data_IF_990050873736
#
_entry.id   IF_990050873736
#
_cell.length_a   1.000
_cell.length_b   1.000
_cell.length_c   1.000
_cell.angle_alpha   90.00
_cell.angle_beta   90.00
_cell.angle_gamma   90.00
#
_symmetry.space_group_name_H-M   'P 1'
#
loop_
_entity.id
_entity.type
_entity.pdbx_description
1 polymer ?
#
# COMPACT_ATOMS: atom_id res chain seq x y z
N UNK A 1 0.47 23.02 25.94
CA UNK A 1 -0.62 22.27 25.03
C UNK A 1 -1.40 21.38 26.21
N UNK A 2 -1.09 20.71 27.11
CA UNK A 2 -2.23 20.18 28.28
C UNK A 2 -3.74 20.96 27.74
N UNK A 3 -3.91 22.05 28.25
CA UNK A 3 -5.59 22.30 27.69
C UNK A 3 -6.08 21.82 26.03
N UNK A 4 -5.37 22.19 25.13
CA UNK A 4 -5.84 21.69 24.28
C UNK A 4 -6.43 19.87 24.23
N UNK A 5 -5.11 19.63 24.17
CA UNK A 5 -5.39 17.95 24.53
C UNK A 5 -6.67 17.23 25.85
N UNK A 6 -6.36 18.17 26.88
CA UNK A 6 -7.60 17.79 28.07
C UNK A 6 -9.09 17.99 27.06
N UNK A 7 -9.39 19.23 26.21
CA UNK A 7 -10.58 19.62 26.05
C UNK A 7 -10.92 18.51 24.44
N UNK A 8 -9.71 17.97 23.90
CA UNK A 8 -9.86 17.10 23.15
C UNK A 8 -10.25 15.45 23.20
N UNK A 9 -9.62 14.87 24.91
CA UNK A 9 -9.94 14.04 25.40
C UNK A 9 -11.38 13.96 25.92
N UNK A 10 -12.08 15.08 26.50
CA UNK A 10 -13.23 15.12 26.99
C UNK A 10 -14.23 15.01 25.79
N UNK A 11 -13.83 15.49 24.16
CA UNK A 11 -14.25 15.37 23.52
C UNK A 11 -14.69 14.12 23.45
N UNK A 12 -13.75 13.42 22.61
CA UNK A 12 -13.71 11.84 22.55
C UNK A 12 -14.39 10.69 23.77
N UNK A 13 -14.21 11.15 24.86
CA UNK A 13 -15.38 10.78 25.58
C UNK A 13 -16.41 10.99 25.50
N UNK A 14 -17.45 12.55 25.10
CA UNK A 14 -18.59 12.47 25.03
C UNK A 14 -18.71 11.59 23.59
N UNK A 15 -17.95 11.33 22.44
CA UNK A 15 -18.02 10.39 21.69
C UNK A 15 -18.26 8.43 22.38
N UNK A 16 -18.09 8.38 23.22
CA UNK A 16 -18.02 7.00 23.66
C UNK A 16 -16.76 6.80 23.72
N UNK A 17 -15.62 7.67 23.49
CA UNK A 17 -14.32 6.74 24.05
C UNK A 17 -13.39 6.80 24.91
N UNK A 18 -13.27 5.54 25.53
CA UNK A 18 -12.01 5.90 26.95
C UNK A 18 -10.24 5.95 26.11
N UNK A 19 -9.51 6.82 26.49
CA UNK A 19 -8.44 7.34 26.09
C UNK A 19 -7.70 7.93 26.76
N UNK A 20 -5.99 7.85 26.69
CA UNK A 20 -5.23 7.92 27.77
C UNK A 20 -3.80 8.09 26.41
N UNK A 21 -2.85 9.05 27.14
CA UNK A 21 -2.14 9.52 26.26
C UNK A 21 -0.94 9.59 27.45
N UNK A 22 0.13 8.87 26.72
CA UNK A 22 1.81 8.88 27.65
C UNK A 22 2.44 10.19 27.00
N UNK A 23 2.13 11.12 25.97
CA UNK A 23 3.42 12.00 25.70
C UNK A 23 3.63 11.02 24.52
N UNK A 24 3.26 9.99 23.94
CA UNK A 24 4.25 9.51 22.20
C UNK A 24 2.46 8.52 21.70
N UNK A 25 2.30 7.87 22.98
CA UNK A 25 1.37 6.88 22.03
C UNK A 25 -0.57 7.12 23.16
N UNK A 26 -1.31 7.11 22.06
CA UNK A 26 -2.83 7.20 22.15
C UNK A 26 -3.12 5.64 22.47
N UNK A 27 -3.80 5.44 23.79
CA UNK A 27 -4.32 4.28 24.15
C UNK A 27 -6.06 4.19 23.93
N UNK A 28 -6.84 3.70 23.50
CA UNK A 28 -8.02 4.17 22.62
C UNK A 28 -8.84 2.95 22.92
N UNK A 29 -10.25 2.61 23.74
CA UNK A 29 -11.06 1.62 23.96
C UNK A 29 -12.42 2.63 24.11
N UNK A 30 -13.43 1.60 23.16
CA UNK A 30 -14.99 1.97 23.95
C UNK A 30 -15.42 1.89 24.84
N UNK A 31 -16.03 2.99 24.76
CA UNK A 31 -16.55 3.14 26.71
C UNK A 31 -17.76 1.38 27.13
N UNK A 32 -18.24 1.00 25.77
CA UNK A 32 -19.58 0.50 25.85
C UNK A 32 -19.17 -1.08 25.61
N UNK A 33 -17.96 -1.02 25.74
CA UNK A 33 -17.21 -2.18 26.03
C UNK A 33 -15.54 -2.52 26.57
N UNK A 34 -15.70 -2.61 27.66
CA UNK A 34 -14.55 -2.47 29.03
C UNK A 34 -13.48 -3.33 28.78
N UNK A 35 -13.95 -4.49 28.48
CA UNK A 35 -13.49 -5.48 28.10
C UNK A 35 -12.86 -6.21 26.43
N UNK A 36 -13.08 -5.16 25.71
CA UNK A 36 -12.21 -4.91 24.59
C UNK A 36 -10.87 -4.77 24.62
N UNK A 37 -9.61 -5.41 23.71
CA UNK A 37 -8.59 -4.54 24.03
C UNK A 37 -8.33 -3.35 23.73
N UNK A 38 -7.24 -2.84 24.26
CA UNK A 38 -6.88 -1.63 23.74
C UNK A 38 -6.07 -1.11 22.36
N UNK A 39 -6.51 0.12 21.17
CA UNK A 39 -6.10 -0.21 20.67
C UNK A 39 -4.77 1.35 20.75
N UNK A 40 -3.65 0.82 20.41
CA UNK A 40 -2.52 2.01 20.29
C UNK A 40 -2.25 2.43 19.04
N UNK A 41 -2.08 4.06 19.78
CA UNK A 41 -1.74 4.47 18.05
C UNK A 41 -0.06 5.37 18.57
N UNK A 42 0.84 4.92 17.39
CA UNK A 42 2.13 5.71 17.98
C UNK A 42 1.71 7.14 17.01
N UNK A 43 1.77 8.09 17.99
CA UNK A 43 1.67 8.98 17.35
C UNK A 43 1.98 10.62 18.25
N UNK A 44 2.96 11.47 18.04
CA UNK A 44 3.90 12.05 19.00
C UNK A 44 3.00 13.50 18.55
N UNK A 45 3.30 14.68 19.42
CA UNK A 45 2.22 15.62 19.72
C UNK A 45 2.52 16.61 18.38
N UNK A 46 3.20 16.50 17.68
CA UNK A 46 3.06 17.22 16.62
C UNK A 46 2.40 16.81 15.05
N UNK A 47 2.00 16.00 15.20
CA UNK A 47 1.17 14.87 14.50
C UNK A 47 -0.68 15.03 14.99
N UNK A 48 -1.46 15.42 13.76
CA UNK A 48 -2.76 15.61 13.94
C UNK A 48 -3.37 14.07 14.43
N UNK A 49 -4.21 14.63 15.70
CA UNK A 49 -4.93 13.22 15.95
C UNK A 49 -6.51 13.43 15.10
N UNK A 50 -7.15 12.59 14.99
CA UNK A 50 -8.75 12.48 14.26
C UNK A 50 -9.48 11.25 14.95
N UNK A 51 -10.72 12.30 15.77
CA UNK A 51 -11.02 11.15 16.06
C UNK A 51 -12.08 10.11 15.34
N UNK A 52 -11.92 10.64 14.45
CA UNK A 52 -12.73 9.63 13.49
C UNK A 52 -12.20 7.96 13.52
N UNK A 53 -10.73 8.67 13.03
CA UNK A 53 -9.71 7.44 13.11
C UNK A 53 -9.66 6.61 14.35
N UNK A 54 -9.74 7.28 16.04
CA UNK A 54 -9.89 6.94 17.00
C UNK A 54 -11.06 5.59 17.18
N UNK A 55 -12.54 6.34 16.68
CA UNK A 55 -13.03 5.51 16.81
C UNK A 55 -13.14 4.84 15.90
N UNK A 56 -12.52 4.41 14.93
CA UNK A 56 -12.66 3.37 13.73
C UNK A 56 -11.60 1.92 14.47
N UNK A 57 -10.55 2.49 15.29
CA UNK A 57 -9.77 1.96 15.81
C UNK A 57 -10.60 1.10 16.88
N UNK A 58 -10.98 1.96 18.03
CA UNK A 58 -11.52 1.18 18.78
C UNK A 58 -12.53 0.09 18.46
N UNK A 59 -13.58 1.03 18.02
CA UNK A 59 -14.86 -0.28 17.12
C UNK A 59 -14.10 -1.46 16.30
N UNK A 60 -12.43 -1.72 15.60
CA UNK A 60 -12.15 -2.28 15.46
C UNK A 60 -11.49 -3.39 16.15
N UNK A 61 -11.20 -2.94 17.23
CA UNK A 61 -10.75 -3.82 18.32
C UNK A 61 -11.32 -4.29 18.99
N UNK A 62 -12.42 -4.20 18.96
CA UNK A 62 -13.91 -4.64 19.69
C UNK A 62 -14.45 -5.98 18.93
N UNK A 63 -13.94 -6.03 17.66
CA UNK A 63 -14.28 -7.16 16.97
C UNK A 63 -14.69 -8.43 17.88
N UNK A 64 -15.31 -9.40 18.02
CA UNK A 64 -15.11 -10.68 17.97
C UNK A 64 -16.75 -11.18 17.31
N UNK A 65 -16.33 -12.57 16.61
CA UNK A 65 -17.34 -12.91 16.16
C UNK A 65 -18.22 -14.18 17.43
N UNK A 66 -19.51 -14.38 17.20
CA UNK A 66 -20.52 -14.76 18.01
C UNK A 66 -20.05 -16.36 18.42
N UNK A 67 -19.76 -17.02 17.35
CA UNK A 67 -19.44 -18.56 17.20
C UNK A 67 -17.49 -18.73 17.25
N UNK A 68 -17.43 -17.89 18.18
CA UNK A 68 -15.78 -17.44 18.98
C UNK A 68 -14.58 -16.74 17.99
N UNK A 69 -13.55 -16.20 18.22
CA UNK A 69 -12.63 -15.91 17.70
C UNK A 69 -12.55 -14.13 18.32
N UNK A 70 -11.64 -13.64 18.18
CA UNK A 70 -11.62 -12.13 18.93
C UNK A 70 -10.45 -11.43 18.29
N UNK A 71 -10.88 -10.21 18.34
CA UNK A 71 -9.50 -9.31 17.96
C UNK A 71 -8.30 -9.64 19.36
N UNK A 72 -7.62 -9.64 19.28
CA UNK A 72 -5.78 -9.95 19.82
C UNK A 72 -5.76 -8.20 20.47
N UNK A 73 -4.81 -8.07 19.89
CA UNK A 73 -4.33 -6.37 19.18
C UNK A 73 -4.93 -5.60 18.13
N UNK A 74 -4.59 -4.26 18.56
CA UNK A 74 -5.10 -3.28 17.21
C UNK A 74 -3.48 -2.74 17.32
N UNK A 75 -2.94 -1.96 16.63
CA UNK A 75 -1.84 -1.18 15.88
C UNK A 75 -2.32 0.12 14.99
N UNK A 76 -1.75 1.18 15.46
CA UNK A 76 -1.95 1.98 14.35
C UNK A 76 -1.05 2.55 14.39
N UNK A 77 -0.18 3.11 13.25
CA UNK A 77 1.20 3.69 12.57
C UNK A 77 1.08 4.86 12.35
N UNK A 78 2.04 6.03 12.46
CA UNK A 78 1.99 7.27 12.77
C UNK A 78 0.90 8.01 11.67
N UNK A 79 0.97 7.71 10.27
CA UNK A 79 0.53 7.88 8.90
C UNK A 79 -1.26 7.95 9.17
N UNK A 80 -1.93 7.08 10.28
CA UNK A 80 -3.28 6.64 10.51
C UNK A 80 -4.38 8.09 10.40
N UNK A 81 -5.31 7.55 9.54
CA UNK A 81 -6.67 8.55 9.30
C UNK A 81 -7.57 7.96 9.17
N UNK A 82 -8.96 8.54 9.19
CA UNK A 82 -10.20 7.79 8.49
C UNK A 82 -9.90 7.52 7.20
N UNK A 83 -10.23 6.10 7.34
CA UNK A 83 -10.63 5.25 6.12
C UNK A 83 -12.75 5.45 5.72
N UNK A 84 -12.57 5.40 4.50
CA UNK A 84 -13.82 5.57 4.04
C UNK A 84 -14.80 4.37 4.45
N UNK A 85 -14.38 3.23 4.76
CA UNK A 85 -14.81 1.71 4.79
C UNK A 85 -15.08 1.43 6.14
N UNK A 86 -14.99 2.38 7.03
CA UNK A 86 -14.92 2.23 8.79
C UNK A 86 -13.54 1.01 9.07
N UNK A 87 -12.65 1.23 8.50
CA UNK A 87 -11.78 0.91 9.16
C UNK A 87 -10.24 2.15 8.82
N UNK A 88 -9.59 2.22 9.96
CA UNK A 88 -8.02 3.31 9.69
C UNK A 88 -7.49 2.79 8.77
N UNK A 89 -7.19 3.36 8.14
CA UNK A 89 -5.65 3.65 7.43
C UNK A 89 -4.42 3.42 8.34
N UNK A 90 -3.71 3.12 7.90
CA UNK A 90 -2.42 3.03 9.20
C UNK A 90 -2.72 2.01 10.27
N UNK A 91 -3.96 0.87 10.14
CA UNK A 91 -4.23 -0.09 11.09
C UNK A 91 -3.62 -1.45 11.00
N UNK A 92 -3.31 -1.93 12.09
CA UNK A 92 -2.45 -3.17 11.95
C UNK A 92 -3.59 -4.10 12.89
N UNK A 93 -3.97 -5.53 12.55
CA UNK A 93 -5.23 -5.69 13.38
C UNK A 93 -4.37 -7.49 13.71
N UNK A 94 -4.06 -8.01 14.67
CA UNK A 94 -3.69 -8.94 15.54
C UNK A 94 -5.66 -10.14 15.46
N UNK A 95 -5.34 -11.23 14.87
CA UNK A 95 -6.52 -11.86 15.25
C UNK A 95 -6.78 -13.51 15.66
N UNK A 96 -7.51 -13.84 16.47
CA UNK A 96 -7.54 -15.47 16.66
C UNK A 96 -8.83 -15.74 16.55
N UNK A 97 -8.98 -17.22 15.84
CA UNK A 97 -9.60 -17.98 15.40
C UNK A 97 -10.78 -16.97 14.48
N UNK A 98 -10.26 -16.15 14.40
CA UNK A 98 -10.87 -15.02 12.79
C UNK A 98 -10.81 -14.32 12.18
N UNK A 99 -10.82 -14.07 10.69
CA UNK A 99 -10.00 -13.21 9.95
C UNK A 99 -10.83 -11.48 9.44
N UNK A 100 -10.36 -10.67 9.22
CA UNK A 100 -11.40 -9.59 9.05
C UNK A 100 -11.03 -9.07 7.36
N UNK A 101 -12.20 -9.49 6.82
CA UNK A 101 -12.13 -8.83 5.05
C UNK A 101 -12.21 -7.57 5.10
N UNK A 102 -13.10 -7.14 5.63
CA UNK A 102 -13.16 -5.27 5.70
C UNK A 102 -12.02 -4.71 6.32
N UNK A 103 -11.08 -5.49 7.25
CA UNK A 103 -9.77 -4.41 7.82
C UNK A 103 -8.48 -4.59 6.99
N UNK A 104 -8.51 -5.10 5.50
CA UNK A 104 -7.82 -5.42 3.90
C UNK A 104 -8.08 -4.26 3.71
N UNK A 105 -9.74 -3.84 3.12
CA UNK A 105 -10.37 -3.82 2.23
C UNK A 105 -10.27 -4.15 0.64
N UNK A 106 -10.71 -3.15 0.03
CA UNK A 106 -10.86 -3.41 -1.52
C UNK A 106 -9.53 -3.55 -2.49
N UNK A 107 -8.72 -3.19 -2.52
CA UNK A 107 -6.82 -2.59 -2.71
C UNK A 107 -6.20 -3.96 -1.78
N UNK A 108 -6.43 -5.21 -2.05
CA UNK A 108 -5.94 -6.19 -1.20
C UNK A 108 -3.69 -6.25 -2.17
N UNK A 109 -3.35 -6.30 -1.76
CA UNK A 109 -1.99 -5.80 -2.18
C UNK A 109 -1.82 -4.76 -2.81
N UNK A 110 -2.52 -3.87 -2.35
CA UNK A 110 -1.75 -2.10 -2.51
C UNK A 110 -0.75 -2.02 -1.81
N UNK A 111 0.46 -1.70 -2.48
CA UNK A 111 1.88 -1.89 -2.04
C UNK A 111 2.86 -1.22 -2.74
N UNK A 112 3.95 -1.02 -2.34
CA UNK A 112 5.33 -0.15 -3.21
C UNK A 112 6.27 -0.82 -3.94
N UNK A 113 7.06 -1.14 -4.94
CA UNK A 113 7.86 -1.19 -5.51
C UNK A 113 8.71 -0.42 -5.67
N UNK A 114 10.37 -0.25 -5.27
CA UNK A 114 11.07 0.47 -5.96
C UNK A 114 12.23 0.03 -6.61
N UNK A 115 12.83 0.96 -7.17
CA UNK A 115 13.97 0.52 -8.30
C UNK A 115 14.63 1.76 -8.59
N UNK A 116 16.37 0.81 -8.82
CA UNK A 116 17.19 1.79 -9.01
C UNK A 116 17.83 1.54 -10.62
N UNK A 117 18.23 2.62 -11.15
CA UNK A 117 18.93 2.95 -12.80
C UNK A 117 20.03 3.54 -12.57
N UNK A 118 21.39 2.81 -13.47
CA UNK A 118 22.54 2.88 -13.26
C UNK A 118 22.17 4.41 -14.70
N UNK A 119 21.78 5.45 -14.30
CA UNK A 119 22.17 6.93 -15.08
C UNK A 119 21.94 7.97 -14.86
N UNK A 120 22.70 8.86 -14.95
CA UNK A 120 22.74 10.04 -14.34
C UNK A 120 21.63 10.90 -14.17
N UNK A 121 20.99 11.39 -13.02
CA UNK A 121 19.83 11.93 -12.92
C UNK A 121 20.12 13.09 -14.64
N UNK A 122 21.01 13.87 -14.27
CA UNK A 122 21.04 14.97 -15.69
C UNK A 122 20.77 14.39 -16.81
N UNK A 123 21.44 12.97 -17.04
CA UNK A 123 21.20 12.57 -18.03
C UNK A 123 19.63 12.37 -18.50
N UNK A 124 19.09 11.95 -17.44
CA UNK A 124 17.96 11.60 -17.66
C UNK A 124 16.92 13.22 -18.14
N UNK A 125 17.21 13.87 -16.92
CA UNK A 125 16.25 15.49 -17.32
C UNK A 125 16.71 15.46 -18.63
N UNK A 126 17.96 15.52 -19.59
CA UNK A 126 18.39 15.80 -21.07
C UNK A 126 17.34 15.00 -21.87
N UNK A 127 16.53 14.20 -21.52
CA UNK A 127 15.63 13.59 -22.43
C UNK A 127 13.91 13.54 -21.67
N UNK A 128 13.71 14.26 -20.71
CA UNK A 128 12.86 13.88 -20.03
C UNK A 128 11.62 14.18 -20.73
N UNK A 129 11.38 15.23 -21.90
CA UNK A 129 10.03 14.99 -22.42
C UNK A 129 9.80 13.75 -23.32
N UNK A 130 10.99 13.43 -24.03
CA UNK A 130 11.01 12.12 -24.84
C UNK A 130 10.31 10.62 -23.80
N UNK A 131 10.80 10.32 -22.32
CA UNK A 131 10.44 9.73 -21.44
C UNK A 131 8.54 10.17 -21.00
N UNK A 132 8.69 11.43 -20.47
CA UNK A 132 7.32 11.86 -20.36
C UNK A 132 6.20 11.74 -21.61
N UNK A 133 6.60 11.31 -23.00
CA UNK A 133 5.53 11.57 -23.83
C UNK A 133 4.93 9.66 -23.94
N UNK A 134 6.66 8.92 -23.87
CA UNK A 134 6.35 7.62 -24.00
C UNK A 134 5.57 7.13 -22.65
N UNK A 135 5.71 7.12 -21.49
CA UNK A 135 5.01 7.15 -20.17
C UNK A 135 3.37 7.28 -20.71
N UNK A 136 2.70 8.53 -20.94
CA UNK A 136 2.14 9.31 -21.32
C UNK A 136 1.16 8.27 -22.29
N UNK A 137 1.73 7.51 -23.38
CA UNK A 137 1.02 6.43 -24.14
C UNK A 137 1.06 5.62 -23.69
N UNK A 138 1.63 4.60 -22.66
CA UNK A 138 1.45 3.65 -21.39
C UNK A 138 0.48 3.74 -20.68
N UNK A 139 0.94 4.74 -19.86
CA UNK A 139 -0.48 4.96 -18.66
C UNK A 139 -1.69 5.58 -18.37
N UNK A 140 -1.82 6.27 -19.61
CA UNK A 140 -2.87 7.31 -19.99
C UNK A 140 -3.62 6.79 -21.48
N UNK A 141 -2.47 6.11 -22.51
CA UNK A 141 -3.42 6.35 -23.81
C UNK A 141 -3.40 4.70 -24.21
N UNK A 142 -3.48 3.84 -23.49
CA UNK A 142 -3.34 2.70 -23.76
C UNK A 142 -2.29 1.62 -24.68
N UNK A 143 -1.45 2.41 -24.80
CA UNK A 143 -0.86 1.75 -25.79
C UNK A 143 0.45 0.98 -25.30
N UNK A 144 -0.08 0.25 -23.83
CA UNK A 144 0.69 -0.69 -23.84
C UNK A 144 -0.18 -2.36 -24.15
N UNK A 145 0.94 -3.05 -24.56
CA UNK A 145 0.79 -4.61 -25.08
C UNK A 145 0.95 -5.59 -23.91
N UNK A 146 -0.12 -6.01 -22.41
CA UNK A 146 -0.20 -6.68 -21.87
C UNK A 146 -0.77 -8.09 -21.96
N UNK A 147 -0.95 -8.06 -23.52
CA UNK A 147 -0.94 -9.75 -23.75
C UNK A 147 -0.65 -10.58 -23.38
N UNK A 148 -1.11 -12.00 -22.71
CA UNK A 148 -0.26 -12.76 -22.23
C UNK A 148 -1.38 -14.06 -22.48
N UNK A 149 -0.84 -15.30 -22.16
CA UNK A 149 -1.46 -16.65 -22.56
C UNK A 149 -2.42 -16.79 -20.97
N UNK A 150 -3.51 -17.21 -21.17
CA UNK A 150 -4.76 -17.95 -20.36
C UNK A 150 -3.92 -18.52 -19.25
N UNK A 151 -3.39 -19.23 -19.59
CA UNK A 151 -2.50 -20.53 -18.81
C UNK A 151 -1.62 -19.24 -17.84
N UNK A 152 -0.63 -18.72 -18.72
CA UNK A 152 -0.33 -17.40 -17.37
C UNK A 152 -0.88 -17.22 -16.79
N UNK A 153 -2.10 -16.40 -17.04
CA UNK A 153 -2.98 -15.48 -16.25
C UNK A 153 -3.36 -16.45 -15.05
N UNK A 154 -3.70 -17.96 -15.29
CA UNK A 154 -4.34 -18.80 -14.38
C UNK A 154 -3.35 -19.27 -13.47
N UNK A 155 -2.06 -19.27 -13.93
CA UNK A 155 -0.73 -20.02 -13.19
C UNK A 155 -0.38 -18.51 -12.36
N UNK A 156 -0.95 -17.00 -12.42
CA UNK A 156 0.27 -16.11 -11.97
C UNK A 156 -1.08 -15.68 -10.64
N UNK A 157 -2.62 -16.63 -10.89
CA UNK A 157 -3.32 -16.37 -9.75
C UNK A 157 -3.70 -17.52 -8.83
N UNK A 158 -3.22 -18.45 -8.98
CA UNK A 158 -2.80 -19.26 -8.61
C UNK A 158 -1.42 -19.83 -7.55
N UNK A 159 -0.27 -19.32 -8.70
CA UNK A 159 1.18 -19.56 -8.07
C UNK A 159 1.90 -18.48 -7.76
N UNK A 160 1.21 -16.84 -8.08
CA UNK A 160 2.28 -15.92 -8.33
C UNK A 160 2.95 -15.82 -9.41
N UNK A 161 3.74 -14.59 -8.88
CA UNK A 161 4.84 -14.25 -10.29
C UNK A 161 5.72 -15.60 -10.89
N UNK A 162 5.81 -16.69 -9.56
CA UNK A 162 6.34 -17.72 -10.28
C UNK A 162 6.19 -18.77 -11.21
N UNK A 163 4.65 -18.60 -11.21
CA UNK A 163 3.71 -19.28 -11.80
C UNK A 163 3.48 -18.43 -13.19
N UNK A 164 3.36 -17.77 -12.96
CA UNK A 164 3.62 -16.69 -14.37
C UNK A 164 4.46 -16.46 -15.16
N UNK A 165 5.90 -16.87 -14.35
CA UNK A 165 7.02 -16.56 -15.01
C UNK A 165 7.38 -18.15 -15.95
N UNK A 166 7.07 -19.17 -15.19
CA UNK A 166 7.17 -20.26 -15.84
C UNK A 166 6.33 -20.34 -16.69
N UNK A 167 4.96 -20.18 -16.94
CA UNK A 167 4.40 -20.02 -18.67
C UNK A 167 4.88 -19.11 -19.35
N UNK A 168 5.07 -18.10 -18.78
CA UNK A 168 5.69 -16.42 -19.81
C UNK A 168 6.99 -16.95 -20.25
N UNK A 169 8.03 -17.67 -19.67
CA UNK A 169 9.09 -18.27 -20.53
C UNK A 169 9.41 -19.03 -21.38
N UNK A 170 7.64 -19.80 -21.75
CA UNK A 170 7.46 -21.24 -22.46
C UNK A 170 6.69 -20.65 -23.99
N UNK A 171 6.30 -18.98 -23.44
CA UNK A 171 5.67 -18.56 -24.68
C UNK A 171 5.22 -17.02 -25.01
N UNK A 172 6.34 -16.30 -24.62
CA UNK A 172 6.19 -14.81 -24.17
C UNK A 172 5.41 -13.97 -25.15
N UNK A 173 4.34 -13.46 -24.90
CA UNK A 173 3.18 -12.57 -25.63
C UNK A 173 3.41 -10.89 -25.12
N UNK A 174 3.08 -10.38 -26.09
CA UNK A 174 3.41 -8.81 -26.11
C UNK A 174 4.44 -8.09 -25.75
N UNK A 175 4.35 -7.54 -24.68
CA UNK A 175 5.70 -6.74 -23.70
C UNK A 175 6.55 -7.52 -22.96
N UNK A 176 6.15 -8.63 -22.15
CA UNK A 176 6.74 -10.16 -22.17
C UNK A 176 8.29 -10.60 -23.30
N UNK A 177 7.53 -10.44 -24.01
CA UNK A 177 8.57 -11.11 -25.66
C UNK A 177 9.53 -9.79 -25.68
N UNK A 178 9.57 -8.55 -24.97
CA UNK A 178 10.97 -7.90 -24.88
C UNK A 178 11.52 -7.85 -23.64
N UNK A 179 11.05 -8.41 -22.60
CA UNK A 179 11.58 -8.46 -21.14
C UNK A 179 12.71 -9.15 -20.91
N UNK A 180 13.78 -9.13 -19.83
CA UNK A 180 14.56 -9.87 -19.40
C UNK A 180 14.29 -10.35 -18.60
N UNK A 181 13.43 -11.44 -19.03
CA UNK A 181 12.60 -12.77 -18.08
C UNK A 181 13.70 -12.90 -16.92
N UNK A 182 15.03 -13.36 -17.09
CA UNK A 182 16.35 -13.91 -16.31
C UNK A 182 16.42 -12.67 -14.80
N UNK A 183 16.02 -11.64 -15.16
CA UNK A 183 16.38 -10.63 -14.56
C UNK A 183 15.51 -10.73 -13.70
N UNK A 184 14.29 -10.76 -13.53
CA UNK A 184 13.54 -11.11 -12.73
C UNK A 184 13.43 -12.22 -12.14
N UNK A 185 13.51 -13.21 -12.55
CA UNK A 185 14.34 -14.44 -11.74
C UNK A 185 15.29 -14.47 -10.97
N UNK A 186 16.18 -13.65 -10.84
CA UNK A 186 17.27 -13.16 -10.08
C UNK A 186 16.93 -11.91 -9.05
N UNK A 187 15.76 -11.28 -9.39
CA UNK A 187 15.02 -10.36 -8.30
C UNK A 187 14.16 -11.12 -7.65
N UNK A 188 13.75 -12.50 -7.94
CA UNK A 188 12.26 -12.80 -6.98
C UNK A 188 12.64 -12.86 -5.33
N UNK A 189 13.56 -12.99 -4.82
CA UNK A 189 13.94 -12.54 -3.56
C UNK A 189 13.58 -11.40 -3.09
N UNK A 190 13.52 -10.33 -4.12
CA UNK A 190 13.59 -8.79 -3.28
C UNK A 190 12.18 -8.81 -4.06
N UNK A 191 10.75 -9.64 -4.16
CA UNK A 191 9.73 -9.88 -3.77
C UNK A 191 9.42 -9.88 -2.92
N UNK A 192 7.99 -9.52 -1.57
CA UNK A 192 7.79 -9.89 -0.57
C UNK A 192 6.82 -11.41 -0.85
N UNK A 193 7.53 -12.23 -0.25
CA UNK A 193 7.19 -13.85 0.09
C UNK A 193 7.26 -14.07 -1.74
N UNK A 194 8.02 -13.61 -2.60
CA UNK A 194 8.55 -14.17 -3.57
C UNK A 194 7.50 -13.52 -4.65
N UNK A 195 6.51 -12.76 -4.38
CA UNK A 195 5.27 -12.49 -4.91
C UNK A 195 4.14 -13.18 -5.13
N UNK A 196 4.48 -14.61 -4.21
CA UNK A 196 3.38 -15.70 -4.67
C UNK A 196 2.69 -16.06 -3.59
N UNK A 197 1.59 -16.02 -3.40
CA UNK A 197 0.69 -16.72 -2.71
C UNK A 197 -0.02 -17.73 -2.92
N UNK A 198 -0.86 -18.64 -1.98
CA UNK A 198 -1.52 -19.80 -2.70
C UNK A 198 -3.08 -19.19 -2.80
N UNK A 199 -3.43 -19.06 -3.98
CA UNK A 199 -4.30 -18.51 -4.75
C UNK A 199 -5.49 -19.59 -5.70
N UNK A 200 -6.63 -19.26 -5.86
CA UNK A 200 -7.49 -19.94 -6.68
C UNK A 200 -8.04 -18.90 -7.81
N UNK A 201 -7.56 -18.92 -9.38
CA UNK A 201 -8.34 -18.64 -10.38
C UNK A 201 -9.62 -18.66 -10.04
N UNK A 202 -10.40 -19.79 -9.52
CA UNK A 202 -12.40 -19.44 -9.51
C UNK A 202 -12.70 -17.79 -9.13
N UNK A 203 -11.42 -17.40 -7.90
CA UNK A 203 -11.79 -15.97 -7.71
C UNK A 203 -12.41 -15.07 -8.42
N UNK A 204 -11.77 -14.95 -9.74
CA UNK A 204 -11.04 -13.57 -10.69
C UNK A 204 -12.41 -13.60 -11.84
N UNK A 205 -12.76 -12.47 -11.56
CA UNK A 205 -13.86 -11.95 -12.57
C UNK A 205 -13.90 -12.55 -13.72
N UNK A 206 -15.35 -13.41 -13.90
CA UNK A 206 -15.25 -14.42 -15.29
C UNK A 206 -15.14 -13.53 -16.74
N UNK A 207 -14.81 -12.32 -16.57
CA UNK A 207 -14.34 -11.80 -18.16
C UNK A 207 -12.53 -12.22 -17.78
N UNK A 208 -12.13 -12.68 -16.88
CA UNK A 208 -10.66 -12.76 -16.89
C UNK A 208 -10.76 -14.54 -17.28
N UNK A 209 -11.17 -14.98 -17.19
CA UNK A 209 -11.64 -16.65 -17.20
C UNK A 209 -11.58 -17.37 -18.60
N UNK A 210 -10.80 -16.92 -19.43
CA UNK A 210 -10.66 -17.42 -20.75
C UNK A 210 -10.06 -17.92 -21.49
N UNK A 211 -10.08 -18.75 -22.33
CA UNK A 211 -8.75 -20.02 -22.94
C UNK A 211 -8.37 -18.68 -23.81
N UNK A 212 -7.24 -19.06 -24.81
CA UNK A 212 -6.17 -18.15 -25.26
C UNK A 212 -5.27 -17.02 -24.91
N UNK A 213 -5.24 -16.12 -25.50
CA UNK A 213 -4.85 -14.99 -25.63
C UNK A 213 -5.85 -14.00 -24.77
N UNK A 214 -5.34 -13.55 -23.59
CA UNK A 214 -6.05 -12.38 -22.55
C UNK A 214 -4.86 -11.30 -22.28
N UNK A 215 -6.17 -9.79 -22.76
CA UNK A 215 -5.62 -8.68 -22.82
C UNK A 215 -6.67 -7.78 -21.47
N UNK A 216 -5.75 -8.06 -20.76
CA UNK A 216 -6.62 -7.10 -19.55
C UNK A 216 -6.17 -6.09 -19.46
N UNK A 217 -7.25 -5.22 -19.63
CA UNK A 217 -7.20 -3.82 -19.86
C UNK A 217 -6.93 -3.33 -18.26
N UNK A 218 -7.00 -4.00 -16.53
CA UNK A 218 -6.73 -3.15 -15.20
C UNK A 218 -5.13 -3.94 -15.06
N UNK A 219 -4.36 -4.81 -16.70
CA UNK A 219 -3.08 -5.10 -15.67
C UNK A 219 -1.92 -3.88 -16.24
N UNK A 220 -0.71 -3.30 -15.54
CA UNK A 220 -0.19 -2.42 -15.92
C UNK A 220 -0.59 -0.89 -16.04
N UNK A 221 -1.49 -0.89 -14.99
CA UNK A 221 -2.53 0.51 -14.69
C UNK A 221 -2.39 1.16 -13.36
N UNK A 222 -2.11 2.22 -13.38
CA UNK A 222 -1.65 2.78 -12.21
C UNK A 222 -3.01 3.10 -10.98
N UNK A 223 -4.08 3.49 -11.66
CA UNK A 223 -5.27 3.74 -10.90
C UNK A 223 -5.44 4.88 -9.92
N UNK A 224 -6.36 5.16 -9.98
CA UNK A 224 -6.81 6.81 -8.98
C UNK A 224 -6.50 6.53 -7.45
N UNK A 225 -6.79 7.50 -6.80
CA UNK A 225 -6.30 7.72 -5.03
C UNK A 225 -5.09 7.82 -4.93
N UNK A 226 -4.44 6.97 -4.30
CA UNK A 226 -2.89 7.61 -3.90
C UNK A 226 -2.36 6.90 -4.22
N UNK A 227 -2.77 6.27 -6.07
CA UNK A 227 -1.61 5.45 -6.83
C UNK A 227 -0.56 6.40 -7.70
N UNK A 228 0.65 6.16 -7.59
CA UNK A 228 1.42 6.67 -8.98
C UNK A 228 2.67 5.84 -9.56
N UNK A 229 3.18 6.52 -10.19
CA UNK A 229 4.58 5.67 -10.46
C UNK A 229 5.34 7.32 -10.65
N UNK A 230 6.45 7.74 -9.57
CA UNK A 230 7.28 8.42 -9.87
C UNK A 230 8.81 8.00 -10.02
N UNK A 231 9.27 9.09 -10.63
CA UNK A 231 10.76 9.04 -10.75
C UNK A 231 11.38 9.69 -9.71
N UNK A 232 12.37 9.77 -8.99
CA UNK A 232 13.07 10.03 -8.14
C UNK A 232 14.30 10.32 -8.72
N UNK A 233 15.17 10.92 -7.30
CA UNK A 233 16.58 11.21 -7.28
C UNK A 233 16.99 10.58 -6.08
N UNK A 234 17.98 9.29 -5.77
CA UNK A 234 18.58 9.01 -4.37
C UNK A 234 19.42 10.43 -3.81
N UNK A 235 18.66 10.86 -2.90
CA UNK A 235 19.40 12.65 -2.68
C UNK A 235 20.04 12.52 -1.71
N UNK A 236 20.12 11.54 -0.84
CA UNK A 236 21.20 10.47 0.78
C UNK A 236 21.25 9.35 0.95
N UNK A 237 22.60 9.15 1.16
CA UNK A 237 22.53 7.21 1.64
C UNK A 237 23.31 7.63 3.18
N UNK A 238 22.23 7.07 4.01
CA UNK A 238 22.63 6.72 5.21
C UNK A 238 23.28 5.64 6.51
N UNK A 239 22.62 4.64 5.76
CA UNK A 239 23.52 3.55 6.03
C UNK A 239 23.46 3.06 4.89
N UNK A 240 25.39 3.07 4.35
CA UNK A 240 26.09 2.86 3.25
C UNK A 240 25.96 1.23 3.50
N UNK A 241 26.19 0.23 4.10
CA UNK A 241 26.54 -1.08 4.30
C UNK A 241 25.15 -1.62 3.33
N UNK A 242 23.97 -1.72 4.01
CA UNK A 242 22.45 -1.89 3.37
C UNK A 242 22.60 -1.35 1.96
N UNK A 243 22.69 0.16 2.02
CA UNK A 243 21.88 0.45 0.98
C UNK A 243 22.86 0.17 -0.68
N UNK A 244 24.80 -0.36 -0.60
CA UNK A 244 25.47 -0.98 -1.23
C UNK A 244 24.98 -2.89 -0.85
N UNK A 245 24.32 -3.30 -0.37
CA UNK A 245 23.91 -4.75 -0.90
C UNK A 245 22.50 -4.22 -1.44
N UNK A 246 21.64 -3.68 -1.57
CA UNK A 246 20.79 -3.47 -2.16
C UNK A 246 21.16 -2.35 -3.26
N UNK A 247 22.29 -2.47 -3.97
CA UNK A 247 21.92 -1.54 -4.96
C UNK A 247 22.25 -0.19 -5.18
N UNK A 248 21.61 0.43 -3.97
CA UNK A 248 21.29 2.29 -3.76
C UNK A 248 22.45 2.79 -3.42
N UNK A 249 22.90 3.97 -4.65
CA UNK A 249 23.61 4.60 -4.45
C UNK A 249 23.55 6.09 -4.67
N UNK A 250 23.74 7.21 -4.17
CA UNK A 250 23.53 8.36 -4.12
C UNK A 250 23.84 9.35 -5.24
N UNK A 251 22.77 10.20 -6.16
CA UNK A 251 22.87 10.43 -7.04
C UNK A 251 22.40 9.95 -8.35
N UNK A 252 21.79 8.67 -7.78
CA UNK A 252 21.32 7.52 -8.57
C UNK A 252 19.61 7.89 -8.89
N UNK A 253 19.48 7.47 -10.30
CA UNK A 253 17.96 7.49 -10.60
C UNK A 253 17.16 6.10 -9.85
N UNK A 254 16.18 7.15 -9.36
CA UNK A 254 15.18 5.91 -8.98
C UNK A 254 13.80 5.58 -9.58
N UNK A 255 12.87 4.70 -9.38
CA UNK A 255 11.52 4.92 -9.58
C UNK A 255 10.67 3.73 -8.82
N UNK A 256 9.44 4.49 -8.36
CA UNK A 256 8.29 3.75 -7.50
C UNK A 256 7.14 3.76 -8.09
N UNK A 257 6.66 2.63 -7.77
CA UNK A 257 5.83 2.17 -8.43
C UNK A 257 4.27 1.82 -7.04
N UNK A 258 3.46 2.90 -7.25
CA UNK A 258 2.66 2.38 -5.99
C UNK A 258 1.12 2.08 -6.87
N UNK A 259 1.06 0.79 -6.66
CA UNK A 259 -0.57 0.36 -7.10
C UNK A 259 -0.87 -0.97 -6.15
N UNK A 260 -2.10 -0.97 -6.53
CA UNK A 260 -2.26 -2.54 -6.40
C UNK A 260 -3.24 -3.46 -7.18
N UNK A 261 -3.90 -4.17 -6.52
CA UNK A 261 -4.71 -5.29 -7.28
C UNK A 261 -6.00 -4.69 -8.27
N UNK A 262 -6.17 -3.43 -8.42
CA UNK A 262 -7.38 -2.51 -9.68
C UNK A 262 -8.51 -3.25 -9.30
N UNK A 263 -8.95 -3.98 -10.43
CA UNK A 263 -10.72 -4.29 -10.12
C UNK A 263 -10.66 -5.63 -10.13
N UNK A 264 -9.46 -6.43 -9.91
CA UNK A 264 -9.26 -7.83 -9.34
C UNK A 264 -9.68 -7.49 -7.66
N UNK A 265 -8.74 -6.63 -7.08
CA UNK A 265 -9.01 -6.70 -5.60
C UNK A 265 -10.51 -6.25 -5.41
N UNK A 266 -10.90 -4.96 -5.74
CA UNK A 266 -12.83 -4.76 -5.54
C UNK A 266 -13.51 -5.80 -6.04
N UNK A 267 -13.65 -6.68 -6.88
CA UNK A 267 -14.44 -7.94 -6.77
C UNK A 267 -13.82 -8.51 -5.45
N UNK A 268 -12.63 -9.52 -5.63
CA UNK A 268 -12.88 -9.94 -4.03
C UNK A 268 -13.18 -9.55 -2.84
N UNK A 269 -12.56 -8.49 -2.26
CA UNK A 269 -13.25 -7.83 -1.60
C UNK A 269 -14.74 -7.46 -1.70
N UNK A 270 -15.19 -7.09 -2.23
CA UNK A 270 -16.94 -6.35 -2.05
C UNK A 270 -17.20 -7.57 -1.55
N UNK A 271 -17.12 -9.18 -2.92
CA UNK A 271 -17.67 -10.06 -2.39
C UNK A 271 -17.71 -10.91 -1.36
N UNK A 272 -16.57 -10.67 -0.39
CA UNK A 272 -16.18 -11.51 0.82
C UNK A 272 -16.54 -10.32 1.78
N UNK A 273 -16.97 -8.84 1.61
CA UNK A 273 -17.48 -8.42 2.96
C UNK A 273 -18.71 -8.56 2.79
N UNK A 274 -19.63 -8.98 1.53
CA UNK A 274 -20.97 -9.04 1.91
C UNK A 274 -20.84 -10.64 1.53
N UNK A 275 -20.55 -11.86 1.52
CA UNK A 275 -20.28 -13.23 2.34
C UNK A 275 -20.03 -13.33 3.72
N UNK A 276 -19.24 -12.19 4.87
CA UNK A 276 -19.16 -12.49 5.69
C UNK A 276 -20.24 -11.17 6.43
N UNK A 277 -20.83 -10.57 5.79
CA UNK A 277 -22.30 -10.01 6.47
C UNK A 277 -23.42 -11.03 6.18
N UNK A 278 -23.67 -11.98 5.40
CA UNK A 278 -24.25 -12.45 4.63
C UNK A 278 -24.42 -13.98 5.96
N UNK A 279 -23.02 -14.43 6.01
CA UNK A 279 -23.13 -15.67 7.32
C UNK A 279 -22.57 -15.15 8.33
N UNK A 280 -22.96 -13.95 8.75
CA UNK A 280 -23.91 -13.78 10.20
C UNK A 280 -24.43 -14.43 11.01
N UNK A 281 -24.12 -14.78 12.06
CA UNK A 281 -25.11 -15.83 13.28
C UNK A 281 -26.35 -14.97 13.13
N UNK A 282 -27.91 -15.86 12.50
CA UNK A 282 -29.45 -15.65 12.43
C UNK A 282 -29.29 -15.36 14.55
N UNK A 283 -30.15 -14.32 14.37
CA UNK A 283 -30.39 -13.40 15.87
C UNK A 283 -29.31 -12.89 16.76
N UNK A 284 -28.06 -13.06 16.03
CA UNK A 284 -26.78 -12.30 16.81
C UNK A 284 -26.92 -10.77 16.58
N UNK A 285 -26.86 -9.92 17.26
CA UNK A 285 -26.42 -8.95 16.97
C UNK A 285 -25.57 -8.46 16.15
N UNK A 286 -25.76 -7.50 15.04
CA UNK A 286 -24.64 -6.69 14.07
C UNK A 286 -23.46 -6.09 14.83
N UNK A 287 -22.24 -5.75 14.67
CA UNK A 287 -21.12 -5.23 14.96
C UNK A 287 -21.71 -3.98 14.27
N UNK A 288 -21.56 -2.80 15.66
CA UNK A 288 -21.83 -1.54 15.38
C UNK A 288 -21.17 -0.85 14.91
N UNK A 289 -20.05 -0.87 14.30
CA UNK A 289 -19.06 -0.51 12.94
C UNK A 289 -19.31 -0.66 11.64
N UNK A 290 -20.51 -1.86 11.46
CA UNK A 290 -20.96 -2.53 10.03
C UNK A 290 -19.79 -3.26 9.25
N UNK A 291 -18.92 -3.63 10.26
CA UNK A 291 -17.30 -4.77 9.85
C UNK A 291 -17.87 -6.23 10.25
N UNK A 292 -17.68 -7.06 9.39
CA UNK A 292 -18.44 -8.33 9.83
C UNK A 292 -16.92 -9.39 9.74
N UNK A 293 -16.50 -9.85 10.60
CA UNK A 293 -15.10 -11.02 11.11
C UNK A 293 -16.40 -12.11 10.51
N UNK A 294 -15.03 -13.20 9.94
CA UNK A 294 -15.32 -14.44 9.90
C UNK A 294 -14.61 -15.43 10.85
N UNK A 295 -15.52 -15.91 11.12
CA UNK A 295 -14.93 -17.48 11.98
C UNK A 295 -15.05 -18.85 11.50
N UNK A 296 -15.97 -19.15 10.56
CA UNK A 296 -16.03 -20.15 10.01
C UNK A 296 -15.30 -20.68 9.09
N UNK A 297 -13.91 -21.50 9.73
CA UNK A 297 -12.86 -22.21 9.24
C UNK A 297 -13.01 -22.58 7.17
N UNK A 298 -13.85 -23.08 7.48
CA UNK A 298 -13.68 -23.02 5.45
C UNK A 298 -14.15 -21.78 5.24
N UNK A 299 -14.88 -20.53 5.22
CA UNK A 299 -15.29 -19.46 5.08
C UNK A 299 -13.96 -18.93 4.82
N UNK A 300 -13.04 -19.07 5.93
CA UNK A 300 -11.73 -18.31 6.41
C UNK A 300 -10.70 -18.83 5.12
N UNK A 301 -10.60 -20.08 5.30
CA UNK A 301 -9.89 -20.82 4.09
C UNK A 301 -10.23 -20.27 2.71
N UNK A 302 -11.28 -20.02 2.39
CA UNK A 302 -11.37 -19.41 1.33
C UNK A 302 -11.86 -18.27 1.02
N UNK A 303 -11.91 -17.40 2.17
CA UNK A 303 -10.91 -15.88 1.88
C UNK A 303 -9.50 -15.54 1.62
N UNK A 304 -9.05 -16.04 2.48
CA UNK A 304 -7.48 -16.11 2.19
C UNK A 304 -6.82 -16.47 0.99
N UNK A 305 -7.51 -17.54 0.65
CA UNK A 305 -7.16 -18.06 -1.19
C UNK A 305 -7.85 -16.78 -1.84
N UNK A 306 -8.94 -16.37 -1.81
CA UNK A 306 -9.59 -15.43 -3.07
C UNK A 306 -8.41 -13.74 -2.49
N UNK A 307 -8.42 -13.78 -1.27
CA UNK A 307 -7.17 -12.58 -0.99
C UNK A 307 -5.82 -12.70 -1.89
N UNK A 308 -5.39 -14.17 -1.31
CA UNK A 308 -4.05 -14.60 -2.47
C UNK A 308 -4.44 -14.13 -3.88
N UNK A 309 -5.63 -14.84 -4.53
CA UNK A 309 -5.45 -14.63 -5.50
C UNK A 309 -5.53 -12.83 -5.91
N UNK A 310 -5.89 -12.37 -5.41
CA UNK A 310 -5.99 -10.44 -5.63
C UNK A 310 -4.62 -10.04 -5.34
N UNK A 311 -4.12 -10.59 -4.39
CA UNK A 311 -2.47 -9.90 -4.14
C UNK A 311 -1.52 -10.42 -5.11
N UNK A 312 -1.73 -11.96 -5.83
CA UNK A 312 -0.65 -12.38 -7.00
C UNK A 312 -0.94 -11.12 -7.79
N UNK A 313 -2.28 -11.30 -8.19
CA UNK A 313 -2.42 -10.09 -9.16
C UNK A 313 -2.04 -8.74 -9.31
N UNK A 314 -2.09 -8.31 -7.66
CA UNK A 314 -1.42 -6.87 -7.63
C UNK A 314 0.22 -6.80 -7.82
N UNK A 315 0.61 -7.96 -7.50
CA UNK A 315 2.20 -7.87 -8.06
C UNK A 315 2.75 -8.01 -9.05
N UNK A 316 2.18 -8.58 -9.87
CA UNK A 316 2.30 -8.78 -11.36
C UNK A 316 2.33 -7.36 -12.11
N UNK A 317 0.80 -6.36 -11.66
CA UNK A 317 0.56 -5.45 -11.51
C UNK A 317 1.77 -4.36 -11.83
N UNK A 318 2.61 -4.41 -10.10
CA UNK A 318 3.67 -3.53 -9.96
C UNK A 318 4.47 -4.10 -10.75
N UNK A 319 4.85 -5.12 -11.34
CA UNK A 319 6.44 -6.02 -11.64
C UNK A 319 5.84 -5.00 -13.76
N UNK A 320 4.70 -5.33 -13.80
CA UNK A 320 4.09 -4.77 -15.31
C UNK A 320 4.63 -3.05 -15.67
N UNK A 321 4.21 -2.17 -14.38
CA UNK A 321 4.33 -1.11 -14.35
C UNK A 321 5.61 -0.55 -14.20
N UNK A 322 6.27 -1.26 -13.72
CA UNK A 322 8.13 -0.97 -13.26
C UNK A 322 8.57 -1.36 -14.62
N UNK A 323 8.17 -2.53 -15.09
CA UNK A 323 8.79 -2.90 -16.77
C UNK A 323 8.58 -1.84 -17.88
N UNK A 324 7.32 -1.10 -17.88
CA UNK A 324 7.12 -0.07 -19.08
C UNK A 324 8.38 1.52 -19.05
N UNK A 325 8.57 1.26 -17.67
CA UNK A 325 9.77 2.09 -17.38
C UNK A 325 10.59 1.94 -17.67
N UNK A 326 11.46 0.60 -17.28
CA UNK A 326 12.57 -0.04 -17.80
C UNK A 326 12.68 0.03 -19.33
N UNK A 327 11.72 -1.13 -20.17
CA UNK A 327 11.48 -0.59 -21.78
C UNK A 327 11.67 0.93 -22.01
N UNK A 328 10.87 1.75 -21.26
CA UNK A 328 11.58 3.14 -22.28
C UNK A 328 13.01 3.30 -21.52
N UNK A 329 13.12 3.19 -20.38
CA UNK A 329 14.76 3.73 -20.72
C UNK A 329 15.91 2.72 -21.10
N UNK A 330 15.38 1.79 -21.46
CA UNK A 330 16.15 0.96 -22.52
C UNK A 330 16.01 1.60 -23.99
N UNK A 331 14.73 1.98 -24.22
CA UNK A 331 14.55 2.54 -25.54
C UNK A 331 15.39 4.26 -25.66
N UNK A 332 15.59 4.64 -24.79
CA UNK A 332 16.00 6.22 -24.50
C UNK A 332 17.83 6.02 -24.21
N UNK A 333 18.18 5.11 -23.49
CA UNK A 333 19.31 5.19 -22.74
C UNK A 333 20.49 4.23 -23.43
N UNK A 334 19.70 2.73 -24.38
CA UNK A 334 20.73 1.54 -24.79
C UNK A 334 20.50 0.38 -23.19
N UNK A 335 21.15 0.21 -22.98
CA UNK A 335 21.39 -0.97 -22.12
C UNK A 335 21.25 -0.52 -20.78
N UNK A 336 20.31 -0.48 -20.22
CA UNK A 336 20.55 0.02 -18.77
C UNK A 336 20.06 -0.85 -17.83
N UNK A 337 20.44 -1.40 -16.91
CA UNK A 337 19.96 -2.53 -15.60
C UNK A 337 19.28 -0.90 -15.05
N UNK A 338 17.98 -1.42 -14.61
CA UNK A 338 17.13 -0.73 -14.11
C UNK A 338 16.66 -1.98 -13.00
N UNK A 339 17.74 -2.44 -11.92
CA UNK A 339 17.47 -3.53 -10.58
C UNK A 339 16.87 -2.96 -9.90
N UNK A 340 15.78 -4.29 -9.19
CA UNK A 340 14.94 -4.29 -8.31
C UNK A 340 15.93 -3.89 -7.02
N UNK A 341 14.73 -3.22 -6.26
CA UNK A 341 15.40 -2.91 -4.93
C UNK A 341 14.49 -3.90 -3.78
N UNK A 342 13.13 -3.54 -3.93
CA UNK A 342 12.26 -4.36 -3.32
C UNK A 342 10.87 -4.00 -3.49
N UNK A 343 10.07 -4.88 -3.59
CA UNK A 343 8.46 -5.16 -3.42
C UNK A 343 7.49 -5.51 -2.68
N UNK A 344 6.88 -4.78 -1.44
CA UNK A 344 6.18 -4.91 -0.74
C UNK A 344 4.78 -4.54 -0.25
N UNK A 345 3.53 -5.48 0.35
CA UNK A 345 2.28 -4.67 0.33
C UNK A 345 2.55 -3.93 1.70
N UNK A 346 1.17 -3.00 1.58
CA UNK A 346 0.90 -2.83 2.54
C UNK A 346 -0.89 -2.75 2.91
N UNK A 347 -1.49 -3.67 2.03
CA UNK A 347 -2.73 -4.00 2.54
C UNK A 347 -2.85 -5.68 2.72
N UNK A 348 -2.96 -6.66 3.57
CA UNK A 348 -2.58 -8.34 2.97
C UNK A 348 -3.15 -8.18 4.67
N UNK A 349 -4.00 -10.10 4.56
CA UNK A 349 -3.70 -10.26 5.89
C UNK A 349 -3.23 -11.67 6.02
N UNK A 350 -2.12 -11.95 6.69
CA UNK A 350 -0.70 -12.78 6.75
C UNK A 350 -1.21 -13.61 8.17
N UNK A 351 -0.59 -15.08 8.00
CA UNK A 351 -0.52 -15.59 9.15
C UNK A 351 0.38 -14.90 10.61
N UNK A 352 0.07 -14.77 11.71
CA UNK A 352 0.73 -14.30 12.86
C UNK A 352 0.48 -15.20 14.13
N UNK A 353 1.91 -15.10 14.73
CA UNK A 353 1.57 -16.22 16.50
C UNK A 353 0.18 -16.96 16.38
N UNK A 354 -0.55 -17.92 15.77
CA UNK A 354 -1.45 -18.99 16.00
C UNK A 354 -3.00 -18.18 15.21
N UNK A 355 -2.61 -17.11 14.91
CA UNK A 355 -3.75 -16.17 14.16
C UNK A 355 -3.56 -16.42 13.38
N UNK A 356 -4.25 -14.61 13.02
CA UNK A 356 -4.01 -13.88 11.65
C UNK A 356 -3.27 -12.25 11.75
N UNK A 357 -2.47 -11.43 10.80
CA UNK A 357 -2.36 -10.23 11.31
C UNK A 357 -2.81 -9.26 9.77
N UNK A 358 -3.74 -8.56 10.26
CA UNK A 358 -4.39 -7.79 8.89
C UNK A 358 -3.70 -6.67 9.42
N UNK A 359 -3.21 -5.84 7.95
CA UNK A 359 -2.90 -5.07 7.83
C UNK A 359 -3.43 -4.19 6.93
N UNK A 360 -3.89 -2.77 6.69
CA UNK A 360 -4.29 -1.70 5.85
C UNK A 360 -3.54 -0.61 6.03
N UNK A 361 -2.81 0.22 4.82
CA UNK A 361 -2.06 1.15 4.88
C UNK A 361 -1.39 0.84 5.70
N UNK A 362 -0.39 0.13 6.06
CA UNK A 362 0.45 -0.55 6.97
C UNK A 362 1.68 -1.49 6.32
N UNK A 363 3.13 -1.43 6.46
CA UNK A 363 3.85 -2.32 5.36
C UNK A 363 4.63 -3.38 7.03
N UNK A 364 4.75 -4.89 6.32
CA UNK A 364 5.55 -5.25 7.07
C UNK A 364 6.70 -4.81 7.55
N UNK A 365 7.12 -5.30 8.28
CA UNK A 365 8.68 -4.30 8.64
C UNK A 365 9.47 -5.47 9.64
N UNK A 366 9.34 -6.22 9.26
CA UNK A 366 10.23 -7.63 9.77
C UNK A 366 12.16 -6.99 10.21
N UNK A 367 12.53 -8.00 11.02
CA UNK A 367 14.20 -7.12 11.12
C UNK A 367 14.50 -7.76 9.41
N UNK A 368 15.66 -6.60 9.35
CA UNK A 368 16.66 -6.70 8.30
C UNK A 368 15.26 -5.86 6.87
N UNK A 369 13.95 -6.16 6.95
CA UNK A 369 13.48 -5.98 5.68
C UNK A 369 13.24 -4.69 5.39
N UNK A 370 13.40 -4.71 4.02
CA UNK A 370 13.27 -3.30 3.16
C UNK A 370 11.51 -2.90 3.81
N UNK A 371 12.01 -1.40 3.71
CA UNK A 371 10.33 -0.82 4.06
C UNK A 371 10.09 0.70 3.44
N UNK A 372 9.64 0.98 2.58
CA UNK A 372 9.35 2.20 1.43
C UNK A 372 8.12 2.82 2.18
N UNK A 373 8.91 3.66 2.47
CA UNK A 373 7.86 4.73 2.81
C UNK A 373 7.85 6.44 1.99
N UNK A 374 6.89 6.55 0.95
CA UNK A 374 6.60 7.69 0.25
C UNK A 374 6.15 8.74 0.94
N UNK A 375 6.97 10.11 0.72
CA UNK A 375 6.08 11.42 0.99
C UNK A 375 4.92 11.53 0.55
N UNK A 376 4.38 12.94 0.13
CA UNK A 376 3.03 12.81 -0.96
C UNK A 376 4.19 13.63 -2.05
N UNK A 377 3.52 13.74 -2.72
CA UNK A 377 4.07 14.01 -4.36
C UNK A 377 4.95 15.45 -4.32
N UNK A 378 5.95 15.25 -4.63
CA UNK A 378 7.20 15.85 -4.19
C UNK A 378 7.71 16.37 -3.03
N UNK A 379 7.37 15.68 -1.85
CA UNK A 379 7.86 15.31 -0.83
C UNK A 379 9.04 14.28 -0.62
N UNK A 380 9.63 14.23 0.42
CA UNK A 380 10.70 13.31 0.38
C UNK A 380 10.07 12.00 0.72
N UNK A 381 10.48 11.01 -0.12
CA UNK A 381 10.21 9.40 0.15
C UNK A 381 11.25 8.72 0.89
N UNK A 382 11.19 7.56 1.55
CA UNK A 382 12.17 6.86 2.34
C UNK A 382 12.54 5.51 1.79
N UNK A 383 13.41 4.88 1.81
CA UNK A 383 13.59 3.55 1.96
C UNK A 383 14.70 3.44 2.94
N UNK A 384 13.75 2.56 4.34
CA UNK A 384 14.11 2.06 5.57
C UNK A 384 14.72 0.62 6.12
N UNK A 385 15.01 -0.04 7.04
CA UNK A 385 15.10 -1.61 7.38
C UNK A 385 14.26 -0.97 8.61
N UNK A 386 13.57 -2.60 8.58
CA UNK A 386 12.74 -3.14 9.51
C UNK A 386 13.68 -3.51 10.79
N UNK A 387 13.17 -2.75 11.87
CA UNK A 387 13.37 -3.60 13.26
C UNK A 387 12.80 -4.68 13.98
N UNK A 388 12.15 -5.23 13.54
CA UNK A 388 10.78 -6.62 14.23
C UNK A 388 10.74 -6.00 15.40
N UNK A 389 9.80 -4.68 15.84
CA UNK A 389 9.46 -4.09 16.71
C UNK A 389 8.17 -4.71 17.18
N UNK A 390 8.12 -5.56 17.73
CA UNK A 390 6.71 -6.07 18.86
C UNK A 390 5.79 -5.59 19.13
N UNK A 391 6.26 -4.54 19.41
CA UNK A 391 4.97 -3.77 20.21
C UNK A 391 3.94 -2.88 18.59
N UNK A 392 4.95 -2.89 17.66
CA UNK A 392 3.95 -2.67 16.67
C UNK A 392 3.83 -3.59 15.54
N UNK A 393 3.72 -4.94 15.84
CA UNK A 393 3.58 -6.05 15.65
C UNK A 393 4.41 -5.99 14.21
N UNK A 394 5.91 -5.40 14.06
CA UNK A 394 6.27 -5.49 13.42
C UNK A 394 5.94 -5.11 11.56
N UNK A 395 5.24 -3.70 11.83
CA UNK A 395 4.86 -2.99 10.96
C UNK A 395 4.93 -1.43 10.69
N UNK A 396 5.59 -1.04 9.95
CA UNK A 396 5.55 0.24 9.51
C UNK A 396 4.43 1.39 8.67
N UNK A 397 4.97 2.67 8.86
CA UNK A 397 3.86 2.98 8.01
C UNK A 397 4.11 3.22 6.28
N UNK A 398 3.06 3.41 5.46
CA UNK A 398 2.93 3.01 4.04
C UNK A 398 3.35 4.26 3.40
N UNK A 399 2.96 5.48 4.05
CA UNK A 399 2.94 6.71 3.34
C UNK A 399 3.07 7.84 4.25
N UNK A 400 3.11 9.09 3.95
CA UNK A 400 2.49 10.21 5.24
C UNK A 400 1.36 10.30 5.90
N UNK A 401 0.04 9.64 5.38
CA UNK A 401 -1.09 9.73 5.79
C UNK A 401 -1.76 10.68 5.38
N UNK A 402 -3.19 10.66 4.96
CA UNK A 402 -3.89 12.22 4.42
C UNK A 402 -4.25 13.07 6.15
N UNK A 403 -3.86 14.26 5.81
CA UNK A 403 -4.27 15.09 6.95
C UNK A 403 -5.70 16.01 6.62
N UNK A 404 -6.48 15.76 4.99
CA UNK A 404 -7.73 16.48 4.67
C UNK A 404 -8.64 14.88 3.40
N UNK A 405 -9.38 14.85 3.94
CA UNK A 405 -10.17 14.16 2.68
C UNK A 405 -10.34 14.61 1.59
N UNK A 406 -10.43 13.20 0.48
CA UNK A 406 -10.34 14.51 -0.86
C UNK A 406 -11.34 15.21 -1.41
N UNK A 407 -12.92 14.88 -0.55
CA UNK A 407 -13.94 16.18 -0.55
C UNK A 407 -13.84 17.40 -0.19
N UNK A 408 -12.98 16.90 0.95
CA UNK A 408 -12.70 18.73 1.38
C UNK A 408 -11.68 18.99 0.43
N UNK A 409 -10.90 18.61 0.20
CA UNK A 409 -9.74 19.21 -1.19
C UNK A 409 -10.50 19.79 -2.51
N UNK A 410 -11.36 18.64 -2.46
CA UNK A 410 -12.17 19.32 -4.17
C UNK A 410 -12.83 20.64 -3.81
N UNK A 411 -13.73 20.37 -2.83
CA UNK A 411 -14.70 21.82 -2.03
C UNK A 411 -14.18 23.29 -2.37
N UNK A 412 -13.20 23.72 -2.24
CA UNK A 412 -12.05 24.91 -2.56
C UNK A 412 -11.77 25.17 -3.57
N UNK A 413 -12.00 24.16 -4.57
CA UNK A 413 -12.26 24.26 -6.36
C UNK A 413 -10.14 25.24 -6.75
N UNK A 414 -10.81 25.81 -7.82
CA UNK A 414 -9.74 26.41 -8.28
C UNK A 414 -9.74 27.99 -8.12
N UNK A 415 -9.31 28.21 -6.25
CA UNK A 415 -9.23 29.26 -5.78
C UNK A 415 -7.71 28.85 -4.88
N UNK A 416 -7.30 27.57 -4.51
CA UNK A 416 -5.68 27.40 -4.20
C UNK A 416 -5.28 27.73 -4.97
N UNK A 417 -3.98 28.65 -4.48
CA UNK A 417 -2.77 28.95 -5.81
C UNK A 417 -2.28 27.79 -5.36
N UNK A 418 -1.21 27.37 -5.76
CA UNK A 418 0.09 26.45 -6.22
C UNK A 418 0.80 26.48 -4.99
N UNK A 419 0.80 27.57 -4.49
CA UNK A 419 1.98 27.77 -3.12
C UNK A 419 1.11 27.50 -2.14
N UNK A 420 -0.33 27.59 -1.71
CA UNK A 420 -1.14 26.82 -0.60
C UNK A 420 -1.62 25.51 -0.73
N UNK A 421 -1.26 25.37 -1.94
CA UNK A 421 -1.31 23.52 -1.79
C UNK A 421 -0.28 22.62 -1.73
N UNK A 422 1.50 24.02 -1.79
CA UNK A 422 2.61 23.15 -1.85
C UNK A 422 3.02 22.22 -3.40
N UNK A 423 2.03 22.82 -4.11
CA UNK A 423 2.51 22.21 -5.74
C UNK A 423 3.95 23.34 -6.71
N UNK A 424 3.97 24.34 -6.01
CA UNK A 424 5.55 25.08 -6.46
C UNK A 424 6.59 24.15 -6.81
N UNK A 425 7.14 23.58 -8.15
CA UNK A 425 8.30 23.37 -8.37
C UNK A 425 8.10 21.15 -8.03
N UNK A 426 6.50 21.09 -8.48
CA UNK A 426 6.26 19.63 -8.30
C UNK A 426 5.82 19.65 -9.44
N UNK A 427 6.13 18.14 -10.58
CA UNK A 427 6.25 18.10 -11.44
C UNK A 427 5.25 16.88 -11.71
N UNK A 428 3.91 16.98 -11.58
CA UNK A 428 3.21 16.21 -11.72
C UNK A 428 2.37 16.27 -13.41
N UNK A 429 2.67 15.13 -13.54
CA UNK A 429 1.77 14.34 -14.79
C UNK A 429 0.48 13.69 -14.64
N UNK A 430 -0.80 14.67 -14.85
CA UNK A 430 -2.32 13.34 -14.96
C UNK A 430 -2.61 14.18 -15.98
N UNK A 431 -4.14 13.14 -16.45
CA UNK A 431 -4.89 13.87 -17.24
C UNK A 431 -5.86 14.65 -17.06
N UNK A 432 -6.02 14.87 -15.45
CA UNK A 432 -7.02 15.78 -14.83
C UNK A 432 -6.74 16.42 -13.77
N UNK A 433 -6.60 17.83 -13.70
CA UNK A 433 -6.20 19.00 -12.89
C UNK A 433 -6.83 18.64 -11.31
N UNK A 434 -7.99 18.09 -11.59
CA UNK A 434 -8.34 17.75 -9.98
C UNK A 434 -8.14 16.74 -9.49
N UNK A 435 -7.00 15.80 -9.93
CA UNK A 435 -6.45 14.62 -9.28
C UNK A 435 -4.88 14.95 -9.00
N UNK A 436 -4.44 16.18 -9.21
CA UNK A 436 -3.62 17.08 -8.77
C UNK A 436 -3.70 17.42 -7.81
N UNK A 437 -4.96 18.37 -7.76
CA UNK A 437 -5.30 19.26 -5.82
C UNK A 437 -5.82 17.93 -5.52
N UNK A 438 -6.40 17.03 -5.28
CA UNK A 438 -7.23 16.30 -4.54
C UNK A 438 -5.91 15.16 -3.80
N UNK A 439 -4.48 15.22 -4.36
CA UNK A 439 -3.62 14.67 -3.53
C UNK A 439 -1.97 15.30 -3.79
N UNK A 440 -2.33 16.90 -3.75
CA UNK A 440 -1.74 17.56 -3.56
C UNK A 440 -0.78 17.61 -1.77
N UNK A 441 0.34 18.20 -2.03
CA UNK A 441 1.01 17.84 -0.59
C UNK A 441 0.21 18.70 0.41
N UNK A 442 -0.27 19.50 0.58
CA UNK A 442 -0.95 19.95 1.27
C UNK A 442 -2.31 18.84 2.19
N UNK A 443 -2.60 18.12 1.56
CA UNK A 443 -3.62 16.87 1.64
C UNK A 443 -3.07 16.18 2.62
N UNK A 444 -1.55 16.17 2.92
CA UNK A 444 -1.00 14.99 3.25
C UNK A 444 -0.52 15.30 4.82
N UNK A 445 0.16 14.78 6.14
CA UNK A 445 0.71 14.87 6.92
C UNK A 445 2.21 15.25 6.58
N UNK A 446 3.07 15.69 7.29
CA UNK A 446 4.33 16.41 7.21
C UNK A 446 5.35 14.77 7.37
N UNK A 447 5.68 14.36 5.99
CA UNK A 447 6.56 12.99 6.49
C UNK A 447 7.61 13.20 7.10
N UNK A 448 8.45 13.58 7.38
CA UNK A 448 9.47 14.05 8.75
C UNK A 448 9.09 13.59 9.87
N UNK A 449 8.00 13.77 10.55
CA UNK A 449 7.32 13.54 12.05
C UNK A 449 7.10 12.25 11.32
N UNK A 450 6.45 11.57 10.62
CA UNK A 450 6.10 10.50 10.25
C UNK A 450 6.88 9.19 10.75
N UNK A 451 8.02 9.87 9.87
CA UNK A 451 9.14 9.08 10.04
C UNK A 451 9.70 9.21 11.22
N UNK A 452 10.55 10.00 11.46
CA UNK A 452 11.05 10.20 12.34
C UNK A 452 10.83 9.80 13.86
N UNK A 453 9.29 9.64 14.35
CA UNK A 453 8.41 8.98 15.60
C UNK A 453 8.67 7.85 15.40
N UNK A 454 8.67 6.55 14.10
CA UNK A 454 9.03 5.50 13.82
C UNK A 454 10.67 5.11 14.02
N UNK A 455 11.22 5.79 13.55
CA UNK A 455 13.01 5.52 13.97
C UNK A 455 12.95 5.79 15.97
N UNK A 456 12.46 7.13 16.22
CA UNK A 456 12.56 7.46 17.89
C UNK A 456 11.75 6.24 18.95
N UNK A 457 10.79 5.08 17.67
CA UNK A 457 10.27 3.54 18.35
C UNK A 457 10.82 2.67 18.34
N UNK A 458 11.84 2.98 17.63
CA UNK A 458 12.87 1.23 17.01
C UNK A 458 12.02 0.68 15.99
N UNK A 459 11.37 1.12 15.50
CA UNK A 459 10.29 0.61 14.13
C UNK A 459 11.08 0.11 13.04
N UNK A 460 11.78 1.14 12.70
CA UNK A 460 12.52 1.06 11.38
C UNK A 460 13.73 2.51 11.59
N UNK A 461 14.61 2.05 10.85
CA UNK A 461 15.93 2.57 10.66
C UNK A 461 16.09 3.03 8.93
N UNK A 462 16.44 4.46 9.05
CA UNK A 462 16.49 4.71 7.49
C UNK A 462 17.84 4.57 7.01
N UNK A 463 18.38 4.35 5.34
CA UNK A 463 19.04 3.70 4.65
C UNK A 463 19.25 4.95 3.85
N UNK A 464 18.15 5.09 3.04
CA UNK A 464 18.20 6.35 1.95
C UNK A 464 17.01 7.45 1.46
N UNK A 465 17.40 8.71 1.41
CA UNK A 465 16.37 9.46 1.16
C UNK A 465 16.29 9.57 -0.84
N UNK A 466 14.84 9.50 -0.93
CA UNK A 466 14.40 9.94 -2.11
C UNK A 466 13.75 11.03 -2.46
N UNK A 467 14.13 11.74 -3.51
CA UNK A 467 13.11 13.24 -3.84
C UNK A 467 13.33 12.83 -5.06
N UNK A 468 11.81 13.23 -5.32
CA UNK A 468 10.63 13.46 -6.40
C UNK A 468 11.38 14.20 -7.28
N UNK A 469 11.60 13.59 -9.02
CA UNK A 469 12.03 14.40 -9.85
C UNK A 469 10.27 14.69 -10.97
N UNK A 470 9.50 13.65 -10.47
CA UNK A 470 8.67 14.03 -11.50
C UNK A 470 7.50 12.54 -11.20
N UNK A 471 5.64 12.92 -10.97
CA UNK A 471 4.97 11.96 -10.77
C UNK A 471 3.81 11.89 -11.82
N UNK A 472 3.97 10.41 -12.14
CA UNK A 472 2.43 10.18 -12.93
C UNK A 472 1.10 9.50 -11.97
N UNK A 473 0.05 10.30 -12.30
CA UNK A 473 -1.21 9.64 -11.61
C UNK A 473 -2.12 9.92 -12.37
N UNK A 474 -2.55 8.77 -12.32
CA UNK A 474 -3.89 8.48 -13.36
C UNK A 474 -5.78 8.95 -13.25
#
# INVERSE_FOLDING_TARGET
MQPKLNRLLRALAREGLDVAYDGRVYTVRLQADPHAPPAEVLLPPDLPVEGKALQQLAALAALHHPDGGRVKQVRATPDFHPGDSGVAIGSVVHTEGLVVPGAVGTDINCGMRLHVADIPVDAFLARRDAFVERMKGHYFFGTRDVAQGSRALEALLRDGLPGWLLETEGQPLGMAARMELGQLHRESDRVYLGGALEGDPAWAPTGLRREGVVRDPGLATIGGGNHFVEVQRVEAVVDRARAWAWGVREGQLAFMVHSGSRDMGKHVGRTWQERARAAWPTGAPHPGSGIFPLADPVKVREYLKAEATAANYAFLNRLLLAELVRQTLRELFGDVEAPLVYDVPHNITLPWEGGWLARKGACPAEEDQPVIIPGSMGATSYLMRGLGNAKALASASHGAGRAHSRFSMSRGGAKHREEDLGLTGVDCIALRAERRIEEAPAAYKPIGPVVASQVDADIVREVARLRPLMTFKA
#
